data_IF_762063435616
#
_entry.id   IF_762063435616
#
_cell.length_a   1.000
_cell.length_b   1.000
_cell.length_c   1.000
_cell.angle_alpha   90.00
_cell.angle_beta   90.00
_cell.angle_gamma   90.00
#
_symmetry.space_group_name_H-M   'P 1'
#
loop_
_entity.id
_entity.type
_entity.pdbx_description
1 polymer ?
#
# COMPACT_ATOMS: atom_id res chain seq x y z
N UNK A 1 -7.75 12.80 19.67
CA UNK A 1 -7.04 14.22 19.51
C UNK A 1 -5.27 13.29 18.92
N UNK A 2 -4.96 13.90 18.01
CA UNK A 2 -3.74 12.99 17.95
C UNK A 2 -2.66 14.33 17.66
N UNK A 3 -2.01 14.28 18.88
CA UNK A 3 -1.12 15.11 19.18
C UNK A 3 0.19 14.79 17.70
N UNK A 4 0.72 15.40 16.99
CA UNK A 4 1.10 15.50 16.14
C UNK A 4 2.23 16.37 16.83
N UNK A 5 3.33 16.01 17.20
CA UNK A 5 4.70 16.58 17.71
C UNK A 5 5.50 16.73 16.52
N UNK A 6 5.69 18.10 16.27
CA UNK A 6 6.71 18.39 14.59
C UNK A 6 7.91 18.19 14.46
N UNK A 7 8.54 17.10 15.52
CA UNK A 7 9.82 16.58 15.80
C UNK A 7 10.20 15.24 15.24
N UNK A 8 8.64 14.81 14.79
CA UNK A 8 8.48 13.15 14.96
C UNK A 8 8.68 12.44 13.34
N UNK A 9 9.80 11.84 13.00
CA UNK A 9 9.69 10.46 11.92
C UNK A 9 7.94 10.06 11.62
N UNK A 10 7.46 10.31 10.61
CA UNK A 10 6.12 9.82 10.48
C UNK A 10 6.21 8.29 10.56
N UNK A 11 5.49 7.72 11.11
CA UNK A 11 5.16 6.48 10.82
C UNK A 11 3.91 5.39 9.50
N UNK A 12 4.53 4.79 8.91
CA UNK A 12 3.85 4.20 7.92
C UNK A 12 2.06 3.19 8.53
N UNK A 13 1.41 4.27 7.76
CA UNK A 13 0.15 3.63 8.34
C UNK A 13 -0.39 2.60 7.42
N UNK A 14 0.49 1.14 7.64
CA UNK A 14 0.46 -0.09 7.06
C UNK A 14 -1.01 -0.75 7.57
N UNK A 15 -1.28 -1.32 8.51
CA UNK A 15 -2.27 -1.47 8.87
C UNK A 15 -3.68 -1.35 8.52
N UNK A 16 -3.67 -0.23 8.87
CA UNK A 16 -5.23 1.23 8.37
C UNK A 16 -5.20 0.96 6.63
N UNK A 17 -3.80 0.87 5.98
CA UNK A 17 -4.27 0.72 4.41
C UNK A 17 -4.72 -0.97 4.31
N UNK A 18 -3.85 -1.78 4.52
CA UNK A 18 -4.10 -3.24 4.65
C UNK A 18 -5.46 -3.13 5.04
N UNK A 19 -6.52 -3.08 5.92
CA UNK A 19 -7.65 -2.89 6.46
C UNK A 19 -8.16 -2.07 5.41
N UNK A 20 -8.20 -0.78 4.44
CA UNK A 20 -9.21 -0.24 3.73
C UNK A 20 -8.90 -1.45 2.36
N UNK A 21 -7.61 -1.92 2.19
CA UNK A 21 -7.79 -3.01 0.82
C UNK A 21 -8.71 -4.28 1.67
N UNK A 22 -8.50 -4.41 2.52
CA UNK A 22 -9.30 -6.19 2.70
C UNK A 22 -11.10 -5.87 2.85
N UNK A 23 -11.42 -4.15 2.34
CA UNK A 23 -12.37 -3.82 2.34
C UNK A 23 -12.69 -3.52 0.66
N UNK A 24 -11.94 -3.57 0.11
CA UNK A 24 -12.00 -3.20 -1.02
C UNK A 24 -12.50 -1.73 -1.56
N UNK A 25 -12.04 -0.94 -0.30
CA UNK A 25 -12.03 0.93 -0.11
C UNK A 25 -11.01 1.09 -0.53
N UNK A 26 -10.70 1.22 -2.02
CA UNK A 26 -9.55 2.38 -2.42
C UNK A 26 -9.00 3.60 -2.57
N UNK A 27 -10.61 4.07 -2.50
CA UNK A 27 -10.24 5.83 -2.12
C UNK A 27 -10.11 5.87 -0.78
N UNK A 28 -10.30 5.10 0.18
CA UNK A 28 -9.77 4.81 1.78
C UNK A 28 -8.08 4.74 1.95
N UNK A 29 -7.67 3.71 0.86
CA UNK A 29 -6.25 3.44 0.79
C UNK A 29 -5.63 3.99 0.14
N UNK A 30 -5.66 4.85 -0.99
CA UNK A 30 -5.41 5.89 -1.73
C UNK A 30 -5.50 7.87 -0.29
N UNK A 31 -6.12 7.74 0.01
CA UNK A 31 -6.26 8.60 1.02
C UNK A 31 -5.53 8.82 2.30
N UNK A 32 -5.42 7.68 2.55
CA UNK A 32 -3.76 7.09 3.78
C UNK A 32 -2.74 7.99 3.39
N UNK A 33 -2.75 6.87 1.60
CA UNK A 33 -1.38 6.84 1.23
C UNK A 33 -0.64 8.64 1.11
N UNK A 34 -1.84 9.61 0.74
CA UNK A 34 -1.84 10.87 0.39
C UNK A 34 -1.43 11.29 1.74
N UNK A 35 -2.09 10.79 2.76
CA UNK A 35 -2.04 11.67 4.42
C UNK A 35 -0.43 11.52 4.47
N UNK A 36 -0.08 10.05 4.67
CA UNK A 36 1.64 9.66 4.77
C UNK A 36 2.52 10.46 4.08
N UNK A 37 2.28 10.81 2.45
CA UNK A 37 2.93 11.28 1.54
C UNK A 37 3.24 12.90 2.12
N UNK A 38 1.91 13.91 2.82
CA UNK A 38 1.76 15.00 2.91
C UNK A 38 2.88 14.75 3.85
N UNK A 39 2.26 13.88 5.42
CA UNK A 39 3.50 14.21 6.71
C UNK A 39 5.16 13.77 6.13
N UNK A 40 4.88 13.43 5.11
CA UNK A 40 6.96 12.48 4.74
C UNK A 40 7.12 14.07 4.64
N UNK A 41 6.84 14.72 3.83
CA UNK A 41 7.44 15.45 3.13
C UNK A 41 7.50 17.16 3.57
N UNK A 42 6.84 17.50 4.88
CA UNK A 42 6.78 18.11 6.06
C UNK A 42 7.62 17.88 6.38
N UNK A 43 7.73 16.68 7.34
CA UNK A 43 8.75 16.25 7.98
C UNK A 43 10.29 16.36 7.16
N UNK A 44 10.40 16.22 5.97
CA UNK A 44 11.73 16.70 5.35
C UNK A 44 11.79 17.85 5.49
N UNK A 45 10.98 18.94 5.28
CA UNK A 45 10.93 20.55 5.16
C UNK A 45 11.45 21.03 6.17
N UNK A 46 10.54 20.33 7.63
CA UNK A 46 11.55 21.19 8.72
C UNK A 46 12.72 20.41 9.09
N UNK A 47 13.78 21.80 9.17
CA UNK A 47 15.23 21.87 9.15
C UNK A 47 15.60 21.18 10.58
N UNK A 48 15.66 19.76 10.46
CA UNK A 48 16.18 19.54 11.58
C UNK A 48 17.70 19.11 10.87
N UNK A 49 18.18 19.37 11.89
CA UNK A 49 19.70 18.68 12.34
C UNK A 49 19.33 17.08 12.21
N UNK A 50 20.22 16.14 11.64
CA UNK A 50 19.64 14.95 11.48
C UNK A 50 20.70 14.44 12.07
N UNK A 51 20.17 14.25 14.07
CA UNK A 51 20.81 13.02 14.75
C UNK A 51 21.14 11.48 14.18
N UNK A 52 21.98 10.78 15.17
CA UNK A 52 21.63 9.97 14.27
C UNK A 52 20.71 8.71 14.71
N UNK A 53 19.88 9.31 15.64
CA UNK A 53 18.69 8.43 16.10
C UNK A 53 17.50 8.59 14.98
N UNK A 54 17.22 9.88 14.57
CA UNK A 54 16.28 10.57 13.51
C UNK A 54 17.09 9.59 12.26
N UNK A 55 18.56 9.89 11.67
CA UNK A 55 18.89 9.27 10.96
C UNK A 55 18.60 7.69 10.82
N UNK A 56 18.79 7.16 11.51
CA UNK A 56 18.27 5.68 11.67
C UNK A 56 16.72 5.34 11.56
N UNK A 57 15.50 6.28 12.50
CA UNK A 57 14.22 6.34 12.11
C UNK A 57 14.06 6.52 10.95
N UNK A 58 14.46 7.82 9.82
CA UNK A 58 14.41 7.64 8.53
C UNK A 58 14.80 6.06 7.83
N UNK A 59 15.58 5.38 8.51
CA UNK A 59 16.21 3.92 7.52
C UNK A 59 15.11 3.04 7.69
N UNK A 60 14.65 2.67 8.90
CA UNK A 60 13.47 2.41 9.42
C UNK A 60 12.32 2.32 8.38
N UNK A 61 11.91 3.51 8.72
CA UNK A 61 10.69 4.30 7.50
C UNK A 61 10.56 3.56 6.06
N UNK A 62 12.25 4.12 5.47
CA UNK A 62 12.56 3.79 4.16
C UNK A 62 11.99 2.09 4.10
N UNK A 63 12.66 0.86 4.97
CA UNK A 63 12.43 -0.12 5.36
C UNK A 63 11.20 -0.54 4.88
N UNK A 64 9.96 -0.14 6.17
CA UNK A 64 9.09 -0.55 6.35
C UNK A 64 8.25 0.08 4.75
N UNK A 65 8.36 1.14 4.28
CA UNK A 65 7.98 1.35 2.93
C UNK A 65 8.37 0.06 1.73
N UNK A 66 9.53 0.28 1.59
CA UNK A 66 10.28 -0.92 0.94
C UNK A 66 9.38 -2.80 1.36
N UNK A 67 9.19 -3.12 2.34
CA UNK A 67 8.79 -3.82 2.88
C UNK A 67 7.05 -3.68 2.57
N UNK A 68 6.81 -3.24 2.33
CA UNK A 68 5.16 -2.39 2.28
C UNK A 68 4.80 -2.87 0.63
N UNK A 69 6.06 -1.82 -0.09
CA UNK A 69 6.04 -2.16 -1.45
C UNK A 69 5.59 -3.37 -1.69
N UNK A 70 6.87 -4.44 -1.64
CA UNK A 70 6.56 -5.71 -1.66
C UNK A 70 5.39 -6.56 -1.34
N UNK A 71 5.00 -6.23 -0.27
CA UNK A 71 3.51 -6.49 0.39
C UNK A 71 2.17 -6.74 -1.50
N UNK A 72 2.51 -5.13 -1.08
CA UNK A 72 1.32 -4.56 -2.27
C UNK A 72 1.56 -5.28 -3.91
N UNK A 73 2.53 -5.77 -4.78
CA UNK A 73 3.23 -6.61 -5.90
C UNK A 73 3.07 -7.91 -5.37
N UNK A 74 2.99 -8.18 -4.69
CA UNK A 74 2.56 -9.84 -4.25
C UNK A 74 0.98 -10.10 -4.49
N UNK A 75 0.26 -8.90 -3.85
CA UNK A 75 -1.29 -8.68 -3.34
C UNK A 75 -2.15 -8.59 -5.23
N UNK A 76 -0.96 -7.62 -6.25
CA UNK A 76 -1.62 -7.18 -7.28
C UNK A 76 -1.05 -8.58 -8.02
N UNK A 77 -0.12 -9.09 -8.23
CA UNK A 77 0.08 -10.44 -8.60
C UNK A 77 -0.70 -11.18 -8.62
N UNK A 78 -1.18 -11.65 -7.54
CA UNK A 78 -2.10 -12.99 -6.48
C UNK A 78 -3.23 -12.57 -7.02
N UNK A 79 -4.22 -10.84 -7.46
CA UNK A 79 -5.12 -10.93 -8.39
C UNK A 79 -5.32 -10.84 -9.50
N UNK A 80 -3.91 -10.75 -10.00
CA UNK A 80 -4.02 -10.65 -11.55
C UNK A 80 -3.65 -12.60 -12.06
N UNK A 81 -3.54 -13.13 -11.30
CA UNK A 81 -3.70 -14.64 -11.43
C UNK A 81 -5.19 -15.23 -11.16
N UNK A 82 -5.43 -14.55 -10.52
CA UNK A 82 -6.96 -14.92 -10.41
C UNK A 82 -8.16 -14.43 -11.29
N UNK A 83 -7.68 -13.26 -11.44
CA UNK A 83 -8.63 -12.67 -12.92
C UNK A 83 -8.20 -13.69 -14.44
N UNK A 84 -6.63 -13.98 -14.63
CA UNK A 84 -6.30 -14.72 -15.61
C UNK A 84 -7.34 -16.46 -15.61
N UNK A 85 -7.77 -17.01 -14.18
CA UNK A 85 -8.00 -18.52 -13.95
C UNK A 85 -9.33 -17.76 -14.62
N UNK A 86 -10.12 -16.83 -13.77
CA UNK A 86 -11.66 -16.67 -14.26
C UNK A 86 -11.91 -16.72 -15.39
N UNK A 87 -10.42 -15.75 -16.57
CA UNK A 87 -11.32 -15.69 -18.08
C UNK A 87 -10.70 -16.95 -18.79
N UNK A 88 -9.89 -18.21 -18.01
CA UNK A 88 -9.55 -19.26 -18.67
C UNK A 88 -10.96 -20.08 -18.56
N UNK A 89 -11.58 -20.12 -17.42
CA UNK A 89 -12.93 -20.55 -17.09
C UNK A 89 -14.01 -20.02 -18.16
N UNK A 90 -13.82 -18.86 -18.11
CA UNK A 90 -15.30 -18.40 -18.68
C UNK A 90 -15.46 -18.81 -20.42
N UNK A 91 -13.93 -18.66 -20.87
CA UNK A 91 -13.82 -19.43 -22.13
C UNK A 91 -13.99 -20.58 -22.36
N UNK A 92 -13.45 -21.44 -21.57
CA UNK A 92 -13.74 -22.73 -21.67
C UNK A 92 -15.77 -23.04 -21.86
N UNK A 93 -16.02 -22.62 -20.97
CA UNK A 93 -17.48 -22.64 -20.18
C UNK A 93 -18.75 -22.08 -21.53
N UNK A 94 -17.67 -21.21 -22.06
CA UNK A 94 -18.17 -20.55 -23.45
C UNK A 94 -18.31 -21.61 -24.77
N UNK A 95 -16.94 -22.11 -24.70
CA UNK A 95 -16.55 -23.46 -26.05
C UNK A 95 -17.41 -24.34 -25.54
N UNK A 96 -17.77 -25.14 -24.25
CA UNK A 96 -18.84 -26.04 -24.04
C UNK A 96 -19.79 -25.85 -24.24
N UNK A 97 -20.90 -24.10 -24.33
CA UNK A 97 -21.78 -24.04 -24.66
C UNK A 97 -21.96 -23.84 -26.17
N UNK A 98 -21.16 -23.51 -26.66
CA UNK A 98 -21.21 -23.38 -28.66
C UNK A 98 -20.90 -24.67 -29.48
N UNK A 99 -19.97 -25.39 -28.37
CA UNK A 99 -19.83 -27.30 -29.41
C UNK A 99 -20.95 -27.76 -28.98
N UNK A 100 -22.21 -27.57 -28.12
CA UNK A 100 -23.41 -28.49 -28.54
C UNK A 100 -24.72 -27.87 -28.86
N UNK A 101 -24.27 -27.34 -29.69
CA UNK A 101 -25.52 -26.62 -30.57
C UNK A 101 -24.91 -26.76 -32.32
#
# INVERSE_FOLDING_TARGET
MTDYAPDAVPALPAEAIRAALGQADLDMAAALLEAHDRAVRQALTADALLDPRQAQRWACLLQEQQAFLEELARLRDHVGEQLRQLQRHQRGARAYLGSGA
#
